data_IF_755415684116
#
_entry.id   IF_755415684116
#
_cell.length_a   1.000
_cell.length_b   1.000
_cell.length_c   1.000
_cell.angle_alpha   90.00
_cell.angle_beta   90.00
_cell.angle_gamma   90.00
#
_symmetry.space_group_name_H-M   'P 1'
#
loop_
_entity.id
_entity.type
_entity.pdbx_description
1 polymer ?
#
# COMPACT_ATOMS: atom_id res chain seq x y z
N UNK A 1 -17.24 10.28 -46.74
CA UNK A 1 -16.24 9.82 -45.12
C UNK A 1 -16.96 9.05 -44.74
N UNK A 2 -16.57 7.88 -44.27
CA UNK A 2 -17.25 6.72 -43.71
C UNK A 2 -16.64 7.19 -42.73
N UNK A 3 -18.02 6.53 -41.30
CA UNK A 3 -17.18 6.62 -39.79
C UNK A 3 -15.96 5.60 -39.68
N UNK A 4 -15.99 4.32 -40.25
CA UNK A 4 -14.46 3.63 -40.54
C UNK A 4 -13.38 5.16 -40.29
N UNK A 5 -13.60 4.86 -41.95
CA UNK A 5 -12.43 6.05 -42.65
C UNK A 5 -12.00 6.99 -41.38
N UNK A 6 -12.60 7.87 -40.62
CA UNK A 6 -12.28 9.26 -39.90
C UNK A 6 -12.02 8.39 -38.44
N UNK A 7 -12.00 7.15 -38.24
CA UNK A 7 -11.71 6.56 -36.83
C UNK A 7 -10.13 6.10 -37.03
N UNK A 8 -10.38 5.25 -38.46
CA UNK A 8 -8.22 5.03 -38.77
C UNK A 8 -7.99 6.29 -38.77
N UNK A 9 -8.06 7.41 -39.37
CA UNK A 9 -7.26 8.02 -39.16
C UNK A 9 -6.71 8.90 -37.85
N UNK A 10 -7.85 9.21 -37.38
CA UNK A 10 -7.71 9.31 -35.92
C UNK A 10 -6.78 8.64 -35.03
N UNK A 11 -6.93 7.20 -35.32
CA UNK A 11 -5.73 5.83 -34.98
C UNK A 11 -4.51 6.45 -34.99
N UNK A 12 -4.29 6.82 -36.64
CA UNK A 12 -2.75 6.93 -36.80
C UNK A 12 -2.45 8.56 -36.56
N UNK A 13 -3.31 9.73 -36.48
CA UNK A 13 -2.99 10.29 -35.70
C UNK A 13 -2.46 10.23 -34.13
N UNK A 14 -3.22 9.38 -33.74
CA UNK A 14 -2.52 9.05 -31.97
C UNK A 14 -1.63 8.48 -31.96
N UNK A 15 -1.30 7.58 -33.17
CA UNK A 15 0.08 6.75 -33.13
C UNK A 15 1.09 7.46 -33.65
N UNK A 16 0.83 9.06 -33.83
CA UNK A 16 2.19 9.64 -34.66
C UNK A 16 2.27 9.00 -36.22
N UNK A 17 1.47 8.73 -36.96
CA UNK A 17 1.54 8.45 -38.12
C UNK A 17 2.16 7.77 -38.69
N UNK A 18 2.83 6.53 -37.97
CA UNK A 18 3.21 5.46 -38.48
C UNK A 18 3.28 4.68 -40.03
N UNK A 19 4.29 4.26 -40.40
CA UNK A 19 4.48 3.86 -41.79
C UNK A 19 3.51 2.79 -41.60
N UNK A 20 3.79 1.65 -40.22
CA UNK A 20 2.70 0.59 -40.14
C UNK A 20 2.43 0.51 -38.63
N UNK A 21 0.92 0.99 -38.85
CA UNK A 21 0.52 1.16 -37.41
C UNK A 21 -0.37 -0.36 -36.42
N UNK A 22 0.13 -1.13 -37.06
CA UNK A 22 -0.47 -2.80 -36.38
C UNK A 22 1.32 -2.83 -35.68
N UNK A 23 2.64 -2.57 -36.76
CA UNK A 23 3.69 -3.10 -35.89
C UNK A 23 3.97 -1.90 -34.88
N UNK A 24 3.07 -0.11 -35.04
CA UNK A 24 3.46 0.40 -33.72
C UNK A 24 2.87 0.04 -32.43
N UNK A 25 1.33 -0.42 -32.81
CA UNK A 25 0.47 -0.83 -32.01
C UNK A 25 1.22 -2.63 -31.02
N UNK A 26 1.74 -3.08 -31.49
CA UNK A 26 2.38 -4.32 -31.08
C UNK A 26 3.97 -3.85 -30.13
N UNK A 27 4.61 -3.23 -31.17
CA UNK A 27 5.66 -2.04 -29.73
C UNK A 27 5.10 -1.53 -28.62
N UNK A 28 3.91 -0.17 -28.82
CA UNK A 28 3.98 -0.05 -27.60
C UNK A 28 3.43 -1.59 -26.55
N UNK A 29 2.26 -1.99 -27.08
CA UNK A 29 2.00 -3.58 -26.13
C UNK A 29 3.24 -4.39 -25.50
N UNK A 30 4.32 -4.30 -26.65
CA UNK A 30 5.61 -5.32 -25.80
C UNK A 30 6.21 -4.32 -24.78
N UNK A 31 6.29 -2.58 -25.22
CA UNK A 31 6.87 -2.45 -24.38
C UNK A 31 6.18 -1.68 -22.82
N UNK A 32 4.53 -1.75 -23.05
CA UNK A 32 4.23 -1.63 -21.68
C UNK A 32 4.14 -3.08 -20.96
N UNK A 33 4.07 -4.30 -21.47
CA UNK A 33 4.41 -5.59 -20.94
C UNK A 33 5.83 -5.44 -20.28
N UNK A 34 7.24 -5.07 -21.09
CA UNK A 34 7.98 -5.09 -20.18
C UNK A 34 8.17 -3.86 -19.41
N UNK A 35 7.92 -2.55 -19.44
CA UNK A 35 7.22 -1.55 -18.42
C UNK A 35 7.11 -2.70 -17.14
N UNK A 36 5.99 -2.88 -17.07
CA UNK A 36 5.02 -3.73 -15.96
C UNK A 36 6.06 -4.37 -15.37
N UNK A 37 6.78 -5.68 -15.58
CA UNK A 37 7.86 -6.76 -15.47
C UNK A 37 9.06 -6.17 -14.56
N UNK A 38 9.41 -4.47 -14.92
CA UNK A 38 10.70 -4.09 -14.57
C UNK A 38 9.84 -3.12 -13.32
N UNK A 39 8.37 -3.20 -13.20
CA UNK A 39 7.93 -2.39 -11.63
C UNK A 39 7.49 -3.51 -10.71
N UNK A 40 7.48 -4.73 -11.51
CA UNK A 40 7.22 -5.83 -10.35
C UNK A 40 8.41 -6.23 -9.85
N UNK A 41 9.52 -6.39 -10.52
CA UNK A 41 10.96 -6.57 -10.09
C UNK A 41 11.37 -5.44 -8.96
N UNK A 42 11.33 -4.33 -9.30
CA UNK A 42 11.76 -2.90 -8.31
C UNK A 42 10.52 -3.26 -7.18
N UNK A 43 9.52 -3.58 -7.52
CA UNK A 43 8.07 -3.51 -6.50
C UNK A 43 8.80 -4.53 -5.39
N UNK A 44 9.48 -6.18 -5.93
CA UNK A 44 9.57 -7.10 -4.93
C UNK A 44 11.02 -6.76 -4.43
N UNK A 45 12.06 -6.02 -4.88
CA UNK A 45 13.42 -5.26 -4.48
C UNK A 45 13.06 -4.56 -3.34
N UNK A 46 12.22 -3.72 -3.14
CA UNK A 46 11.62 -2.83 -2.04
C UNK A 46 10.63 -3.28 -1.24
N UNK A 47 10.14 -4.62 -1.57
CA UNK A 47 9.28 -5.00 -0.28
C UNK A 47 10.18 -6.08 0.65
N UNK A 48 11.38 -6.86 -0.51
CA UNK A 48 12.56 -7.17 1.01
C UNK A 48 13.22 -6.18 1.83
N UNK A 49 13.31 -4.96 1.08
CA UNK A 49 14.46 -3.72 1.79
C UNK A 49 13.15 -3.35 3.07
N UNK A 50 11.85 -3.18 3.11
CA UNK A 50 11.33 -2.37 3.75
C UNK A 50 10.66 -3.49 4.73
N UNK A 51 11.05 -5.04 4.58
CA UNK A 51 10.31 -6.23 5.77
C UNK A 51 11.66 -6.22 6.46
N UNK A 52 13.14 -5.68 6.29
CA UNK A 52 14.17 -5.51 6.99
C UNK A 52 13.85 -4.59 7.64
N UNK A 53 13.62 -3.10 7.28
CA UNK A 53 13.41 -1.94 8.41
C UNK A 53 12.10 -2.48 9.22
N UNK A 54 11.21 -2.89 8.76
CA UNK A 54 10.29 -3.79 9.78
C UNK A 54 10.57 -4.54 10.96
N UNK A 55 11.64 -5.40 10.20
CA UNK A 55 11.98 -6.47 11.74
C UNK A 55 12.94 -6.42 12.07
N UNK A 56 13.82 -4.42 11.87
CA UNK A 56 14.80 -3.88 13.38
C UNK A 56 13.59 -3.18 13.95
N UNK A 57 12.79 -2.36 13.06
CA UNK A 57 11.75 -1.52 14.27
C UNK A 57 10.45 -1.92 14.81
N UNK A 58 10.74 -4.06 15.10
CA UNK A 58 9.83 -4.51 15.48
C UNK A 58 10.34 -3.98 17.66
N UNK A 59 8.78 -4.28 17.99
CA UNK A 59 8.82 -4.18 19.70
C UNK A 59 8.14 -5.31 20.22
N UNK A 60 9.21 -6.05 21.06
CA UNK A 60 8.11 -7.15 21.17
C UNK A 60 7.75 -7.07 22.79
N UNK A 61 6.25 -7.51 23.22
CA UNK A 61 5.88 -7.58 24.03
C UNK A 61 4.77 -8.32 24.38
N UNK A 62 5.10 -9.30 25.61
CA UNK A 62 4.12 -10.73 25.82
C UNK A 62 3.82 -11.28 24.61
N UNK A 63 5.20 -11.86 23.96
CA UNK A 63 4.79 -12.86 22.85
C UNK A 63 4.26 -12.15 21.32
N UNK A 64 4.13 -10.80 21.65
CA UNK A 64 3.16 -10.19 20.59
C UNK A 64 4.52 -9.10 19.56
N UNK A 65 4.52 -8.87 18.49
CA UNK A 65 5.05 -8.29 18.22
C UNK A 65 4.80 -6.91 17.12
N UNK A 66 5.04 -6.03 17.44
CA UNK A 66 4.50 -4.54 16.85
C UNK A 66 5.58 -3.90 16.18
N UNK A 67 5.19 -3.20 14.67
CA UNK A 67 5.74 -2.58 14.41
C UNK A 67 4.78 -1.64 14.20
N UNK A 68 5.00 0.15 14.49
CA UNK A 68 4.41 1.42 13.43
C UNK A 68 5.52 2.09 12.79
N UNK A 69 5.19 1.85 11.56
CA UNK A 69 6.39 3.07 10.59
C UNK A 69 5.88 3.62 9.12
N UNK A 70 6.15 4.63 9.00
CA UNK A 70 6.12 5.61 7.41
C UNK A 70 7.13 4.91 6.68
N UNK A 71 6.18 4.66 5.66
CA UNK A 71 7.35 4.36 4.55
C UNK A 71 7.12 5.38 3.19
N UNK A 72 8.28 5.29 1.82
CA UNK A 72 7.66 6.19 0.89
C UNK A 72 7.84 5.33 0.09
N UNK A 73 6.19 4.65 -0.16
CA UNK A 73 5.88 3.80 -1.27
C UNK A 73 4.39 4.33 -1.79
N UNK A 74 3.89 3.67 -2.67
CA UNK A 74 2.56 3.55 -3.44
C UNK A 74 1.56 2.87 -2.26
N UNK A 75 0.53 3.02 -2.45
CA UNK A 75 -0.38 2.29 -1.28
C UNK A 75 -0.53 1.18 -1.96
N UNK A 76 -0.18 0.65 -2.65
CA UNK A 76 -0.66 -1.00 -3.32
C UNK A 76 0.12 -1.55 -3.14
N UNK A 77 1.94 -1.17 -2.99
CA UNK A 77 3.15 -1.99 -1.99
C UNK A 77 2.66 -1.65 -0.95
N UNK A 78 2.42 -0.89 0.06
CA UNK A 78 1.70 -0.57 0.98
C UNK A 78 1.14 -2.05 1.58
N UNK A 79 -0.29 -2.36 1.04
CA UNK A 79 -0.37 -3.65 1.24
C UNK A 79 -0.12 -4.28 1.00
N UNK A 80 0.83 -4.82 -0.42
CA UNK A 80 0.95 -6.06 -0.10
C UNK A 80 2.15 -6.48 0.80
N UNK A 81 2.84 -5.45 1.51
CA UNK A 81 4.10 -5.58 2.40
C UNK A 81 3.41 -5.63 3.16
N UNK A 82 2.69 -5.39 4.29
CA UNK A 82 1.49 -5.65 5.26
C UNK A 82 1.57 -7.41 5.19
N UNK A 83 0.61 -7.73 3.93
CA UNK A 83 0.66 -9.39 4.01
C UNK A 83 1.84 -9.87 3.86
N UNK A 84 2.89 -9.71 3.48
CA UNK A 84 4.08 -10.23 3.08
C UNK A 84 5.11 -10.41 4.78
N UNK A 85 5.19 -9.25 5.33
CA UNK A 85 5.46 -9.10 6.79
C UNK A 85 4.60 -10.49 7.65
N UNK A 86 3.19 -10.37 7.43
CA UNK A 86 2.60 -10.79 8.29
C UNK A 86 2.78 -12.35 7.99
N UNK A 87 3.02 -13.10 6.57
CA UNK A 87 3.77 -14.34 6.25
C UNK A 87 5.28 -14.73 7.20
N UNK A 88 5.49 -13.49 7.38
CA UNK A 88 7.22 -13.89 8.09
C UNK A 88 7.04 -13.73 9.32
N UNK A 89 6.40 -12.79 9.99
CA UNK A 89 6.80 -12.35 11.70
C UNK A 89 5.26 -13.19 12.11
N UNK A 90 5.63 -13.79 13.13
CA UNK A 90 4.38 -14.51 13.87
C UNK A 90 3.73 -13.73 14.69
N UNK A 91 2.58 -13.24 15.36
CA UNK A 91 2.46 -12.57 16.49
C UNK A 91 2.38 -11.41 16.45
N UNK A 92 2.26 -11.10 14.82
CA UNK A 92 2.38 -9.36 14.66
C UNK A 92 1.10 -8.86 14.61
N UNK A 93 0.83 -7.31 15.25
CA UNK A 93 0.56 -5.92 14.85
C UNK A 93 1.01 -4.90 14.36
N UNK A 94 0.78 -4.56 13.08
CA UNK A 94 1.56 -3.80 11.85
C UNK A 94 0.94 -2.76 11.41
N UNK A 95 1.28 -1.58 11.58
CA UNK A 95 0.66 -0.48 11.63
C UNK A 95 1.64 0.79 10.62
N UNK A 96 1.09 0.13 9.12
CA UNK A 96 2.07 1.07 7.76
C UNK A 96 1.52 2.06 7.38
N UNK A 97 2.11 3.62 7.22
CA UNK A 97 2.04 4.67 6.77
C UNK A 97 2.45 5.09 5.64
N UNK A 98 1.88 5.88 4.68
CA UNK A 98 2.39 6.22 3.34
C UNK A 98 2.08 7.45 3.24
N UNK A 99 2.98 8.54 2.34
CA UNK A 99 2.24 10.00 1.98
C UNK A 99 2.54 9.52 0.68
N UNK A 100 1.61 10.04 -0.45
CA UNK A 100 1.58 9.67 -1.85
C UNK A 100 0.49 10.61 -2.52
N UNK A 101 1.15 11.27 -3.43
CA UNK A 101 0.11 12.82 -4.32
C UNK A 101 -0.59 13.40 -2.66
N UNK A 102 -0.03 13.29 -2.04
CA UNK A 102 -0.53 14.28 -1.00
C UNK A 102 -1.91 14.23 -0.40
N UNK A 103 -1.88 12.17 -0.28
CA UNK A 103 -2.74 11.74 0.23
C UNK A 103 -2.04 10.77 1.61
N UNK A 104 -2.42 10.83 3.00
CA UNK A 104 -1.82 9.53 3.88
C UNK A 104 -2.53 8.69 3.45
N UNK A 105 -1.69 7.65 3.87
CA UNK A 105 -3.04 6.20 3.72
C UNK A 105 -2.07 5.92 5.07
N UNK A 106 -2.93 4.41 4.98
CA UNK A 106 -3.17 3.60 6.64
C UNK A 106 -3.22 2.22 6.41
N UNK A 107 -2.43 1.69 6.45
CA UNK A 107 -2.94 0.17 6.73
C UNK A 107 -2.53 -0.63 8.13
N UNK A 108 -3.51 -1.26 8.72
CA UNK A 108 -3.34 -1.94 9.55
C UNK A 108 -3.26 -3.84 9.42
N UNK A 109 -2.69 -4.29 9.69
CA UNK A 109 -2.49 -5.90 9.59
C UNK A 109 -2.33 -6.67 10.76
N UNK A 110 -3.22 -7.73 11.48
CA UNK A 110 -3.40 -8.04 12.54
C UNK A 110 -3.22 -9.61 12.33
N UNK A 111 -2.08 -10.54 12.97
CA UNK A 111 -2.17 -11.77 13.03
C UNK A 111 -3.81 -12.40 13.68
N UNK A 112 -3.86 -13.69 12.59
CA UNK A 112 -5.58 -13.77 12.89
C UNK A 112 -5.59 -14.23 14.42
N UNK A 113 -4.53 -14.95 15.04
CA UNK A 113 -4.54 -15.80 16.56
C UNK A 113 -4.42 -14.47 17.24
N UNK A 114 -3.84 -13.38 17.00
CA UNK A 114 -3.88 -12.37 17.90
C UNK A 114 -5.31 -11.66 17.83
N UNK A 115 -6.32 -11.97 17.08
CA UNK A 115 -7.45 -11.07 17.27
C UNK A 115 -8.73 -11.43 17.82
N UNK A 116 -8.72 -10.36 18.95
CA UNK A 116 -10.14 -10.41 20.54
C UNK A 116 -10.52 -9.19 20.19
N UNK A 117 -11.40 -8.68 21.40
CA UNK A 117 -12.15 -7.52 21.57
C UNK A 117 -11.59 -6.20 21.42
N UNK A 118 -10.16 -6.29 21.57
CA UNK A 118 -9.32 -4.81 21.63
C UNK A 118 -7.96 -5.08 20.66
N UNK A 119 -7.98 -6.04 20.12
CA UNK A 119 -6.72 -6.32 18.64
C UNK A 119 -7.56 -6.14 17.56
N UNK A 120 -8.45 -5.65 17.18
CA UNK A 120 -9.01 -5.29 15.98
C UNK A 120 -8.65 -4.60 14.88
N UNK A 121 -8.41 -4.80 13.66
CA UNK A 121 -7.56 -3.72 13.19
C UNK A 121 -8.77 -2.83 12.26
N UNK A 122 -9.97 -2.89 11.95
CA UNK A 122 -10.96 -2.21 11.75
C UNK A 122 -11.23 -1.32 12.94
N UNK A 123 -11.43 -1.42 13.99
CA UNK A 123 -11.24 -0.98 15.22
C UNK A 123 -10.07 -0.02 15.48
N UNK A 124 -9.38 -0.68 15.33
CA UNK A 124 -7.67 0.72 15.06
C UNK A 124 -7.76 1.65 14.44
N UNK A 125 -7.83 1.18 12.83
CA UNK A 125 -7.56 1.57 11.65
C UNK A 125 -9.11 3.34 12.19
N UNK A 126 -10.26 2.89 12.42
CA UNK A 126 -11.10 3.96 12.70
C UNK A 126 -10.66 4.46 13.96
N UNK A 127 -9.92 4.49 14.98
CA UNK A 127 -9.46 5.76 16.04
C UNK A 127 -8.39 6.37 15.19
N UNK A 128 -7.57 5.58 14.63
CA UNK A 128 -6.04 6.26 14.23
C UNK A 128 -6.36 6.67 12.93
N UNK A 129 -7.49 6.89 12.08
CA UNK A 129 -7.55 7.71 10.84
C UNK A 129 -7.94 9.23 10.89
N UNK A 130 -8.87 9.74 12.48
CA UNK A 130 -8.93 10.91 12.94
C UNK A 130 -7.68 12.27 12.75
N UNK A 131 -6.27 11.36 12.91
CA UNK A 131 -4.88 11.82 12.58
C UNK A 131 -4.74 12.56 11.20
N UNK A 132 -5.55 11.73 10.29
CA UNK A 132 -4.60 11.69 9.05
C UNK A 132 -6.26 12.16 8.11
N UNK A 133 -7.76 12.94 9.18
CA UNK A 133 -8.49 13.28 8.40
C UNK A 133 -9.23 12.40 7.40
N UNK A 134 -8.84 10.93 7.83
CA UNK A 134 -9.87 9.46 6.97
C UNK A 134 -10.71 9.19 7.65
N UNK A 135 -11.66 8.57 6.63
CA UNK A 135 -12.21 7.33 7.28
C UNK A 135 -11.74 5.94 6.97
N UNK A 136 -11.46 4.96 7.43
CA UNK A 136 -11.50 3.56 7.31
C UNK A 136 -12.19 2.72 7.08
N UNK A 137 -11.81 1.55 6.42
CA UNK A 137 -13.03 0.37 6.83
C UNK A 137 -11.27 -1.12 6.37
N UNK A 138 -12.33 -2.24 6.31
CA UNK A 138 -11.45 -3.27 6.23
C UNK A 138 -12.24 -4.15 7.06
N UNK A 139 -11.75 -5.23 7.59
CA UNK A 139 -11.71 -6.69 8.26
C UNK A 139 -10.62 -6.51 10.13
N UNK A 140 -11.85 -7.25 10.84
CA UNK A 140 -10.64 -7.96 11.83
C UNK A 140 -9.02 -7.91 11.54
N UNK A 141 -8.48 -8.56 11.16
CA UNK A 141 -7.28 -8.99 10.06
C UNK A 141 -6.44 -7.80 9.42
N UNK A 142 -7.23 -6.58 8.45
CA UNK A 142 -6.82 -5.93 7.83
C UNK A 142 -7.70 -4.86 7.43
N UNK A 143 -7.05 -3.81 7.71
CA UNK A 143 -7.89 -2.36 7.59
C UNK A 143 -7.00 -1.56 6.76
N UNK A 144 -7.69 -0.38 6.03
CA UNK A 144 -6.94 0.35 5.56
C UNK A 144 -7.68 2.09 5.74
N UNK A 145 -6.86 3.00 5.46
CA UNK A 145 -8.00 4.26 5.36
C UNK A 145 -6.93 5.07 4.66
N UNK A 146 -7.39 6.51 4.15
CA UNK A 146 -6.89 6.96 3.35
C UNK A 146 -7.57 8.56 3.51
N UNK A 147 -6.54 9.30 3.88
CA UNK A 147 -6.79 10.36 4.41
C UNK A 147 -6.14 11.91 3.43
N UNK A 148 -6.66 13.38 3.72
CA UNK A 148 -6.61 14.10 3.14
C UNK A 148 -4.78 15.28 3.71
N UNK A 149 -4.87 14.23 5.01
CA UNK A 149 -3.60 15.18 5.98
C UNK A 149 -2.18 14.48 6.27
N UNK A 150 -1.43 14.39 5.34
CA UNK A 150 -0.34 13.33 5.28
C UNK A 150 0.75 14.10 6.55
N UNK A 151 0.68 15.18 6.96
CA UNK A 151 0.88 16.04 8.24
C UNK A 151 0.72 15.05 9.99
N UNK A 152 0.02 14.32 9.58
CA UNK A 152 -1.10 13.65 10.80
C UNK A 152 -0.14 12.00 11.50
N UNK A 153 0.65 11.84 9.76
CA UNK A 153 1.38 10.36 9.59
C UNK A 153 1.69 10.18 11.00
N UNK A 154 2.81 11.54 11.39
CA UNK A 154 3.59 11.37 12.61
C UNK A 154 2.79 11.24 14.13
N UNK A 155 1.54 11.80 14.30
CA UNK A 155 0.61 11.75 15.63
C UNK A 155 0.19 10.25 15.35
N UNK A 156 -0.18 9.96 14.87
CA UNK A 156 -1.12 8.69 14.27
C UNK A 156 0.04 7.41 14.63
N UNK A 157 1.13 7.44 14.30
CA UNK A 157 2.12 6.48 14.64
C UNK A 157 2.65 6.46 16.18
N UNK A 158 3.00 7.82 16.54
CA UNK A 158 2.57 7.79 18.35
C UNK A 158 1.87 7.26 19.26
N UNK A 159 0.30 7.47 18.94
CA UNK A 159 -0.73 6.92 19.01
C UNK A 159 -0.46 5.60 19.04
N UNK A 160 -0.04 4.99 17.46
CA UNK A 160 -0.50 3.35 17.61
C UNK A 160 0.61 2.73 18.65
N UNK A 161 1.36 3.11 18.97
CA UNK A 161 2.77 2.80 19.71
C UNK A 161 2.20 3.24 21.21
N UNK A 162 1.88 4.10 21.50
CA UNK A 162 1.36 4.10 22.95
C UNK A 162 0.03 3.22 23.21
N UNK A 163 -1.33 3.12 22.59
CA UNK A 163 -1.99 1.73 22.40
C UNK A 163 -1.60 0.88 22.46
N UNK A 164 -0.52 0.22 21.80
CA UNK A 164 0.29 -1.28 21.81
C UNK A 164 1.04 -1.66 23.24
N UNK A 165 1.13 -0.19 24.13
CA UNK A 165 1.90 -0.33 25.06
C UNK A 165 1.05 -0.94 26.02
N UNK A 166 -0.15 0.20 25.97
CA UNK A 166 -1.44 0.05 26.74
C UNK A 166 -2.34 -1.24 27.09
N UNK A 167 -1.87 -2.19 25.92
CA UNK A 167 -2.16 -3.67 25.80
C UNK A 167 -1.68 -4.42 26.66
N UNK A 168 -1.83 -3.99 28.04
CA UNK A 168 -1.17 -5.32 28.76
C UNK A 168 -2.38 -6.23 29.34
#
# INVERSE_FOLDING_TARGET
VTKKSKMLKEVNELLLNPKDPIDAINKLKNQNIVSSKKIDSINNQLVKYYLSDIKEDLIKLNNKNFCAIELKCSPELLKNLAFKAGDQIDNLMLILCSSHEGKAFLVCYISKNLIDSKLDAKKIVDQLSVFINAGGGGQQFFATATGKNPSGIKKLLENSKKYFTDLK
#
